data_IF_904024935506
#
_entry.id   IF_904024935506
#
_cell.length_a   1.000
_cell.length_b   1.000
_cell.length_c   1.000
_cell.angle_alpha   90.00
_cell.angle_beta   90.00
_cell.angle_gamma   90.00
#
_symmetry.space_group_name_H-M   'P 1'
#
loop_
_entity.id
_entity.type
_entity.pdbx_description
1 polymer ?
#
# COMPACT_ATOMS: atom_id res chain seq x y z
N UNK A 1 30.95 -6.64 -26.61
CA UNK A 1 30.66 -5.68 -26.37
C UNK A 1 30.54 -5.42 -24.49
N UNK A 2 30.46 -6.57 -23.73
CA UNK A 2 30.53 -7.07 -22.54
C UNK A 2 32.31 -6.24 -21.92
N UNK A 3 33.19 -6.79 -22.69
CA UNK A 3 34.64 -6.76 -22.04
C UNK A 3 34.73 -4.85 -21.93
N UNK A 4 34.31 -4.05 -22.86
CA UNK A 4 34.36 -2.73 -22.74
C UNK A 4 34.25 -2.15 -21.39
N UNK A 5 33.09 -2.57 -21.15
CA UNK A 5 32.37 -2.02 -20.10
C UNK A 5 32.41 -2.77 -18.63
N UNK A 6 32.86 -3.45 -18.77
CA UNK A 6 33.47 -4.64 -17.17
C UNK A 6 35.01 -3.79 -17.32
N UNK A 7 36.06 -3.72 -18.35
CA UNK A 7 37.17 -3.14 -18.13
C UNK A 7 37.19 -1.57 -17.52
N UNK A 8 36.12 -1.11 -18.17
CA UNK A 8 35.57 0.89 -17.39
C UNK A 8 35.06 0.78 -16.33
N UNK A 9 34.06 0.22 -15.97
CA UNK A 9 33.82 -0.03 -14.61
C UNK A 9 35.30 -0.69 -13.30
N UNK A 10 35.48 -1.27 -13.83
CA UNK A 10 36.82 -1.73 -13.27
C UNK A 10 37.94 -0.96 -13.53
N UNK A 11 38.06 -0.20 -14.19
CA UNK A 11 39.10 0.92 -14.50
C UNK A 11 38.34 2.25 -13.12
N UNK A 12 37.50 2.92 -13.14
CA UNK A 12 37.00 3.60 -12.20
C UNK A 12 36.74 3.14 -10.63
N UNK A 13 36.52 1.92 -10.56
CA UNK A 13 36.92 0.87 -8.63
C UNK A 13 37.97 1.39 -8.74
N UNK A 14 39.66 1.33 -9.69
CA UNK A 14 40.84 1.00 -9.55
C UNK A 14 40.88 2.62 -9.06
N UNK A 15 40.81 3.76 -9.57
CA UNK A 15 40.74 4.98 -9.28
C UNK A 15 40.59 5.88 -7.95
N UNK A 16 39.04 5.35 -8.01
CA UNK A 16 38.47 5.23 -6.59
C UNK A 16 39.25 4.81 -5.36
N UNK A 17 39.57 3.18 -5.55
CA UNK A 17 40.28 3.06 -4.49
C UNK A 17 41.95 3.56 -4.22
N UNK A 18 42.57 3.40 -4.84
CA UNK A 18 43.38 4.41 -5.44
C UNK A 18 43.34 6.06 -4.46
N UNK A 19 42.25 6.69 -4.79
CA UNK A 19 42.30 7.78 -4.52
C UNK A 19 41.86 7.78 -2.62
N UNK A 20 41.04 6.98 -2.28
CA UNK A 20 40.96 6.94 -1.02
C UNK A 20 42.03 6.12 -0.53
N UNK A 21 42.40 4.96 -0.64
CA UNK A 21 43.13 3.93 0.28
C UNK A 21 44.97 4.97 -0.26
N UNK A 22 45.11 5.53 -0.89
CA UNK A 22 46.37 5.42 -1.16
C UNK A 22 47.18 4.74 -1.73
N UNK A 23 46.75 3.20 -2.05
CA UNK A 23 47.46 1.99 -2.57
C UNK A 23 46.28 1.57 -4.27
N UNK A 24 47.67 1.42 -4.87
CA UNK A 24 46.15 0.81 -5.79
C UNK A 24 45.66 -1.08 -5.44
N UNK A 25 44.51 -0.86 -6.31
CA UNK A 25 44.09 -2.02 -5.94
C UNK A 25 45.05 -3.66 -6.45
N UNK A 26 45.07 -4.33 -5.35
CA UNK A 26 45.66 -5.66 -5.11
C UNK A 26 45.21 -6.57 -6.76
N UNK A 27 45.91 -7.42 -7.41
CA UNK A 27 45.79 -7.90 -8.42
C UNK A 27 44.98 -9.10 -8.60
N UNK A 28 44.76 -10.03 -7.15
CA UNK A 28 44.00 -10.69 -6.95
C UNK A 28 42.65 -10.13 -6.32
N UNK A 29 42.19 -8.91 -5.84
CA UNK A 29 41.26 -7.89 -5.77
C UNK A 29 40.76 -7.91 -6.71
N UNK A 30 41.57 -7.18 -8.21
CA UNK A 30 41.29 -6.76 -9.36
C UNK A 30 40.07 -7.95 -10.39
N UNK A 31 40.86 -9.18 -9.79
CA UNK A 31 40.60 -10.31 -10.27
C UNK A 31 38.97 -10.99 -9.91
N UNK A 32 38.92 -10.28 -8.57
CA UNK A 32 37.57 -10.83 -7.68
C UNK A 32 36.47 -9.86 -8.21
N UNK A 33 36.91 -8.90 -8.41
CA UNK A 33 35.92 -7.96 -8.96
C UNK A 33 35.83 -7.78 -10.31
N UNK A 34 36.48 -8.27 -10.96
CA UNK A 34 36.13 -8.53 -12.64
C UNK A 34 35.38 -9.50 -13.19
N UNK A 35 35.60 -10.41 -12.21
CA UNK A 35 34.95 -12.25 -12.19
C UNK A 35 33.43 -11.67 -11.35
N UNK A 36 33.04 -10.76 -10.65
CA UNK A 36 32.25 -10.19 -10.14
C UNK A 36 31.13 -9.34 -10.55
N UNK A 37 31.86 -8.47 -11.65
CA UNK A 37 31.76 -7.47 -12.79
C UNK A 37 31.07 -8.50 -14.06
N UNK A 38 31.83 -9.53 -14.40
CA UNK A 38 31.37 -9.85 -15.70
C UNK A 38 30.14 -11.14 -15.00
N UNK A 39 29.82 -11.76 -13.86
CA UNK A 39 28.68 -12.03 -13.77
C UNK A 39 27.66 -11.79 -13.06
N UNK A 40 27.54 -10.61 -12.95
CA UNK A 40 26.68 -9.51 -12.75
C UNK A 40 25.77 -9.16 -14.09
N UNK A 41 26.91 -8.84 -15.04
CA UNK A 41 26.79 -8.00 -16.62
C UNK A 41 26.48 -9.96 -17.62
N UNK A 42 26.75 -10.74 -16.43
CA UNK A 42 26.35 -12.36 -17.60
C UNK A 42 25.05 -12.54 -16.98
N UNK A 43 24.45 -12.20 -15.72
CA UNK A 43 22.91 -12.47 -15.41
C UNK A 43 22.38 -11.45 -16.52
N UNK A 44 22.90 -10.07 -16.13
CA UNK A 44 22.29 -8.97 -17.27
C UNK A 44 21.84 -9.43 -18.80
N UNK A 45 22.90 -10.00 -19.39
CA UNK A 45 23.42 -10.37 -20.42
C UNK A 45 22.75 -11.84 -20.61
N UNK A 46 22.54 -12.75 -20.08
CA UNK A 46 21.95 -13.49 -20.34
C UNK A 46 20.18 -13.64 -20.45
N UNK A 47 20.00 -12.40 -20.58
CA UNK A 47 18.39 -11.90 -20.64
C UNK A 47 18.52 -11.74 -22.24
N UNK A 48 19.50 -11.25 -23.02
CA UNK A 48 19.51 -10.65 -24.42
C UNK A 48 20.02 -12.00 -25.42
N UNK A 49 19.68 -13.02 -25.00
CA UNK A 49 19.44 -14.03 -25.74
C UNK A 49 18.45 -14.72 -25.95
N UNK A 50 17.12 -14.76 -26.67
CA UNK A 50 16.27 -15.26 -26.64
C UNK A 50 15.18 -15.48 -25.65
N UNK A 51 14.73 -15.08 -24.55
CA UNK A 51 14.65 -15.00 -23.07
C UNK A 51 13.16 -14.88 -23.75
N UNK A 52 12.36 -16.06 -24.12
CA UNK A 52 10.82 -15.90 -23.82
C UNK A 52 10.92 -15.56 -22.34
N UNK A 53 9.15 -15.13 -21.91
CA UNK A 53 9.25 -13.80 -20.84
C UNK A 53 9.34 -15.34 -19.67
N UNK A 54 9.72 -15.25 -18.83
CA UNK A 54 10.03 -16.00 -17.56
C UNK A 54 8.48 -16.12 -16.86
N UNK A 55 8.02 -17.21 -16.85
CA UNK A 55 6.40 -16.91 -15.63
C UNK A 55 7.51 -17.72 -14.27
N UNK A 56 7.34 -16.53 -13.49
CA UNK A 56 8.16 -16.82 -11.81
C UNK A 56 6.91 -16.88 -10.78
N UNK A 57 7.19 -17.21 -9.85
CA UNK A 57 6.28 -17.10 -8.73
C UNK A 57 7.02 -16.60 -7.41
N UNK A 58 6.22 -15.35 -7.49
CA UNK A 58 7.07 -14.61 -6.52
C UNK A 58 6.46 -13.75 -5.26
N UNK A 59 6.58 -13.16 -4.37
CA UNK A 59 5.81 -12.30 -3.56
C UNK A 59 6.26 -10.50 -3.61
N UNK A 60 5.45 -10.00 -4.33
CA UNK A 60 5.07 -8.48 -4.71
C UNK A 60 4.74 -7.62 -2.95
N UNK A 61 5.85 -6.77 -3.52
CA UNK A 61 5.32 -5.80 -2.09
C UNK A 61 5.38 -4.31 -2.73
N UNK A 62 4.01 -3.79 -2.50
CA UNK A 62 4.13 -2.14 -3.13
C UNK A 62 4.02 -1.53 -1.42
N UNK A 63 4.39 -0.33 -1.08
CA UNK A 63 4.36 0.41 0.04
C UNK A 63 4.49 1.87 -0.78
N UNK A 64 3.33 2.88 -0.24
CA UNK A 64 3.07 4.10 -0.71
C UNK A 64 2.34 5.34 0.35
N UNK A 65 3.28 6.32 0.36
CA UNK A 65 3.04 7.46 1.24
C UNK A 65 1.67 7.85 1.44
N UNK A 66 1.07 7.46 2.62
CA UNK A 66 -0.21 8.04 3.03
C UNK A 66 -0.34 9.60 2.91
N UNK A 67 -1.37 10.30 1.93
CA UNK A 67 -0.86 12.00 1.88
C UNK A 67 -0.18 12.54 1.55
N UNK A 68 1.01 11.99 0.81
CA UNK A 68 1.70 12.70 0.01
C UNK A 68 1.24 14.01 -0.70
N UNK A 69 0.52 13.66 -1.41
CA UNK A 69 0.02 15.18 -2.15
C UNK A 69 -0.43 16.52 -1.68
N UNK A 70 -0.75 16.06 -0.07
CA UNK A 70 -1.03 17.09 0.89
C UNK A 70 0.29 17.68 1.36
N UNK A 71 1.32 17.26 1.56
CA UNK A 71 2.69 17.10 1.69
C UNK A 71 3.30 18.11 0.45
N UNK A 72 3.24 17.57 -0.21
CA UNK A 72 3.75 18.08 -1.64
C UNK A 72 2.82 19.39 -2.50
N UNK A 73 2.13 19.91 -1.85
CA UNK A 73 1.62 21.14 -1.87
C UNK A 73 1.16 22.02 -1.33
N UNK A 74 2.06 21.56 0.47
CA UNK A 74 1.62 22.92 1.61
C UNK A 74 3.58 22.85 1.57
N UNK A 75 4.41 21.84 1.19
CA UNK A 75 6.21 22.31 1.81
C UNK A 75 6.75 22.66 0.39
N UNK A 76 7.53 23.38 0.58
CA UNK A 76 8.94 23.85 -0.71
C UNK A 76 9.45 22.52 -1.23
N UNK A 77 9.54 22.67 -2.58
CA UNK A 77 9.76 21.20 -3.18
C UNK A 77 11.13 20.41 -2.48
N UNK A 78 12.41 21.65 -2.65
CA UNK A 78 13.24 20.85 -1.86
C UNK A 78 12.87 20.07 -0.26
N UNK A 79 12.60 20.55 0.18
CA UNK A 79 11.81 20.29 1.65
C UNK A 79 10.97 18.76 1.12
N UNK A 80 10.61 18.69 0.25
CA UNK A 80 9.95 17.67 -0.14
C UNK A 80 10.44 16.63 -0.67
N UNK A 81 11.52 16.84 -1.52
CA UNK A 81 12.28 15.92 -2.25
C UNK A 81 13.48 15.51 -1.06
N UNK A 82 14.07 16.30 0.49
CA UNK A 82 14.36 15.67 1.06
C UNK A 82 14.15 14.31 2.01
N UNK A 83 12.59 14.58 2.35
CA UNK A 83 12.00 13.79 2.78
C UNK A 83 11.74 12.47 2.06
N UNK A 84 11.50 12.84 0.67
CA UNK A 84 11.66 11.50 -0.13
C UNK A 84 13.12 10.94 -0.12
N UNK A 85 13.87 11.63 -0.05
CA UNK A 85 15.09 10.66 0.07
C UNK A 85 15.49 10.06 1.05
N UNK A 86 15.30 11.14 2.30
CA UNK A 86 15.58 10.02 3.82
C UNK A 86 14.86 8.72 3.97
N UNK A 87 13.64 8.95 3.65
CA UNK A 87 12.65 7.81 3.22
C UNK A 87 13.30 6.55 2.52
N UNK A 88 13.52 6.69 1.36
CA UNK A 88 13.97 5.88 0.07
C UNK A 88 15.02 5.23 0.89
N UNK A 89 16.20 6.17 0.98
CA UNK A 89 17.61 5.69 1.76
C UNK A 89 17.59 4.56 2.35
N UNK A 90 16.82 4.64 3.69
CA UNK A 90 16.22 4.07 4.63
C UNK A 90 15.46 2.75 4.37
N UNK A 91 14.14 2.97 3.51
CA UNK A 91 13.65 1.75 3.09
C UNK A 91 14.43 0.62 2.30
N UNK A 92 15.07 1.56 1.40
CA UNK A 92 16.25 0.64 0.80
C UNK A 92 17.26 -0.37 1.10
N UNK A 93 17.77 0.23 2.55
CA UNK A 93 18.80 -0.65 3.42
C UNK A 93 17.74 -1.87 3.64
N UNK A 94 16.73 -1.74 4.21
CA UNK A 94 15.91 -2.36 4.88
C UNK A 94 15.69 -3.71 3.76
N UNK A 95 15.16 -2.88 2.48
CA UNK A 95 14.35 -4.31 1.59
C UNK A 95 16.07 -4.54 1.23
N UNK A 96 16.83 -4.10 0.44
CA UNK A 96 17.85 -5.00 0.49
C UNK A 96 18.83 -6.12 1.92
N UNK A 97 18.34 -5.61 3.14
CA UNK A 97 18.66 -6.64 4.51
C UNK A 97 17.49 -7.77 4.25
N UNK A 98 16.85 -7.61 3.78
CA UNK A 98 15.74 -8.65 3.83
C UNK A 98 15.43 -9.36 1.95
N UNK A 99 16.82 -9.54 1.49
CA UNK A 99 16.86 -9.94 0.14
C UNK A 99 15.87 -9.58 -0.70
N UNK A 100 14.90 -8.10 -0.79
CA UNK A 100 13.88 -7.72 -1.47
C UNK A 100 15.06 -7.12 -2.88
N UNK A 101 14.29 -7.35 -4.18
CA UNK A 101 14.97 -6.46 -5.39
C UNK A 101 13.98 -5.46 -5.35
N UNK A 102 14.42 -3.87 -5.48
CA UNK A 102 13.27 -3.29 -6.03
C UNK A 102 13.44 -3.02 -7.19
N UNK A 103 12.34 -3.13 -7.44
CA UNK A 103 12.00 -3.04 -9.06
C UNK A 103 12.16 -1.70 -9.43
N UNK A 104 10.82 -0.97 -9.02
CA UNK A 104 11.10 0.64 -9.33
C UNK A 104 10.61 1.71 -8.06
N UNK A 105 10.23 2.70 -8.50
CA UNK A 105 10.21 3.71 -7.77
C UNK A 105 9.31 4.88 -8.30
N UNK A 106 8.25 4.80 -8.20
CA UNK A 106 6.82 5.46 -8.78
C UNK A 106 6.04 6.97 -8.26
N UNK A 107 7.11 7.74 -8.28
CA UNK A 107 6.91 8.98 -7.38
C UNK A 107 7.48 8.53 -5.91
N UNK A 108 6.38 8.51 -5.39
CA UNK A 108 6.27 8.13 -3.53
C UNK A 108 6.17 7.01 -3.13
N UNK A 109 6.02 5.86 -4.46
CA UNK A 109 5.63 4.40 -4.33
C UNK A 109 7.13 3.85 -4.38
N UNK A 110 7.16 2.26 -3.93
CA UNK A 110 8.10 1.59 -3.73
C UNK A 110 7.29 0.26 -4.49
N UNK A 111 7.73 -0.13 -5.39
CA UNK A 111 7.68 -1.79 -5.77
C UNK A 111 8.89 -2.67 -5.57
N UNK A 112 8.59 -3.54 -4.71
CA UNK A 112 9.46 -4.36 -4.35
C UNK A 112 9.13 -6.30 -5.14
N UNK A 113 10.52 -6.88 -5.26
CA UNK A 113 9.93 -8.07 -5.83
C UNK A 113 10.81 -8.84 -4.61
N UNK A 114 10.53 -9.92 -4.00
CA UNK A 114 10.85 -11.05 -3.29
C UNK A 114 10.54 -12.54 -4.05
N UNK A 115 11.92 -12.93 -4.45
CA UNK A 115 12.14 -14.49 -5.29
C UNK A 115 12.23 -15.66 -4.00
N UNK A 116 11.78 -16.74 -4.63
CA UNK A 116 11.98 -17.99 -3.37
C UNK A 116 13.21 -18.45 -3.57
N UNK A 117 13.76 -18.29 -2.81
CA UNK A 117 15.31 -19.05 -3.27
C UNK A 117 15.55 -20.66 -3.08
N UNK A 118 16.68 -21.57 -3.53
CA UNK A 118 16.66 -22.97 -3.61
C UNK A 118 16.47 -23.41 -2.35
N UNK A 119 17.01 -22.56 -1.53
CA UNK A 119 16.87 -23.14 0.33
C UNK A 119 15.85 -22.67 0.72
N UNK A 120 15.67 -24.23 2.04
CA UNK A 120 14.04 -24.11 2.86
C UNK A 120 14.71 -23.07 3.93
N UNK A 121 14.05 -22.29 3.96
CA UNK A 121 14.24 -20.81 4.62
C UNK A 121 14.63 -19.42 3.88
N UNK A 122 14.81 -19.14 2.27
CA UNK A 122 14.37 -18.36 1.50
C UNK A 122 12.78 -17.93 1.27
N UNK A 123 12.25 -17.96 2.38
CA UNK A 123 10.32 -17.86 2.09
C UNK A 123 10.37 -16.42 1.38
N UNK A 124 10.08 -16.41 0.17
CA UNK A 124 9.94 -15.03 -0.31
C UNK A 124 8.81 -14.46 0.53
N UNK A 125 7.80 -15.18 0.99
CA UNK A 125 6.78 -14.39 1.58
C UNK A 125 7.00 -14.29 2.85
N UNK A 126 7.72 -14.97 3.93
CA UNK A 126 8.37 -14.35 5.27
C UNK A 126 9.26 -13.08 5.40
N UNK A 127 10.01 -13.02 3.87
CA UNK A 127 10.97 -11.97 3.71
C UNK A 127 10.22 -11.02 3.72
N UNK A 128 9.02 -10.78 2.68
CA UNK A 128 8.36 -9.78 2.39
C UNK A 128 7.83 -9.05 3.73
N UNK A 129 7.45 -9.89 4.48
CA UNK A 129 6.47 -9.59 5.66
C UNK A 129 7.62 -9.13 6.29
N UNK A 130 8.23 -9.79 6.88
CA UNK A 130 9.10 -9.16 7.77
C UNK A 130 9.71 -7.81 7.46
N UNK A 131 10.05 -7.89 6.05
CA UNK A 131 10.71 -6.34 5.51
C UNK A 131 9.62 -5.14 5.86
N UNK A 132 8.31 -5.51 5.14
CA UNK A 132 6.88 -4.51 5.48
C UNK A 132 6.84 -4.30 6.96
N UNK A 133 7.26 -5.24 8.23
CA UNK A 133 6.73 -4.73 9.30
C UNK A 133 8.05 -3.56 10.02
N UNK A 134 9.31 -4.30 8.98
CA UNK A 134 10.61 -3.34 9.30
C UNK A 134 10.14 -1.70 9.05
N UNK A 135 10.27 -1.88 8.00
CA UNK A 135 9.74 -0.62 7.19
C UNK A 135 8.90 0.61 8.20
N UNK A 136 7.54 0.00 8.59
CA UNK A 136 7.14 0.79 9.61
C UNK A 136 7.49 1.04 10.90
N UNK A 137 7.88 0.18 11.19
CA UNK A 137 8.87 0.70 12.37
C UNK A 137 10.23 1.70 12.36
N UNK A 138 11.01 1.46 11.16
CA UNK A 138 11.57 2.94 10.70
C UNK A 138 11.20 3.46 10.60
N UNK A 139 9.59 3.53 9.81
CA UNK A 139 8.97 5.09 9.81
C UNK A 139 8.91 5.64 11.31
N UNK A 140 8.35 5.18 12.19
CA UNK A 140 8.23 5.83 13.50
C UNK A 140 9.69 6.32 14.21
N UNK A 141 11.02 6.19 13.52
CA UNK A 141 12.35 6.39 13.86
C UNK A 141 12.01 8.26 13.24
N UNK A 142 11.85 7.81 12.07
CA UNK A 142 12.29 9.12 10.77
C UNK A 142 11.17 9.64 11.19
N UNK A 143 10.07 9.69 11.54
CA UNK A 143 8.35 10.67 11.98
C UNK A 143 9.20 11.62 13.22
N UNK A 144 10.31 10.82 14.16
CA UNK A 144 10.59 11.40 15.33
C UNK A 144 11.29 12.36 15.03
N UNK A 145 12.34 12.37 14.61
CA UNK A 145 13.24 13.11 13.51
C UNK A 145 12.74 13.99 12.60
N UNK A 146 11.62 14.07 12.02
CA UNK A 146 10.82 14.99 11.38
C UNK A 146 9.98 16.06 12.31
N UNK A 147 9.48 15.67 13.30
CA UNK A 147 9.33 16.38 14.70
C UNK A 147 10.25 17.17 15.35
N UNK A 148 11.36 16.76 15.48
CA UNK A 148 12.36 18.01 16.28
C UNK A 148 13.20 18.46 14.99
N UNK A 149 12.68 18.32 13.66
CA UNK A 149 12.48 19.89 12.92
C UNK A 149 11.90 20.24 12.05
N UNK A 150 10.34 19.80 12.45
CA UNK A 150 9.15 20.68 12.64
C UNK A 150 8.53 20.49 10.98
N UNK A 151 9.02 19.19 10.62
CA UNK A 151 8.32 18.80 9.30
C UNK A 151 7.52 17.99 9.68
N UNK A 152 6.54 17.62 7.88
CA UNK A 152 5.54 16.47 8.39
C UNK A 152 6.22 14.94 8.31
N UNK A 153 5.36 14.48 9.20
CA UNK A 153 5.22 13.01 9.62
C UNK A 153 4.57 12.38 7.82
N UNK A 154 5.67 11.19 7.66
CA UNK A 154 4.90 10.36 6.42
C UNK A 154 4.68 9.13 7.12
N UNK A 155 4.00 7.94 6.45
CA UNK A 155 3.26 6.93 6.89
C UNK A 155 3.12 6.35 5.44
N UNK A 156 3.43 4.90 5.51
CA UNK A 156 3.62 3.87 4.30
C UNK A 156 2.20 3.40 4.63
N UNK A 157 1.15 3.14 3.94
CA UNK A 157 0.20 2.00 3.70
C UNK A 157 0.93 1.08 2.46
N UNK A 158 0.98 -0.12 2.94
CA UNK A 158 1.66 -1.44 2.48
C UNK A 158 0.79 -2.52 1.79
N UNK A 159 1.02 -2.80 0.75
CA UNK A 159 0.45 -4.24 -0.07
C UNK A 159 0.68 -5.21 -0.16
N UNK A 160 0.68 -6.49 0.20
CA UNK A 160 1.68 -7.62 -0.51
C UNK A 160 0.53 -8.41 -1.09
N UNK A 161 1.19 -8.84 -1.64
CA UNK A 161 0.33 -10.18 -2.65
C UNK A 161 1.43 -11.46 -3.51
N UNK A 162 1.05 -12.60 -3.45
CA UNK A 162 1.86 -13.64 -3.80
C UNK A 162 1.58 -14.47 -5.04
N UNK A 163 1.75 -14.35 -6.38
CA UNK A 163 1.41 -15.30 -7.41
C UNK A 163 2.28 -15.34 -8.55
N UNK A 164 2.08 -16.01 -9.48
CA UNK A 164 2.95 -15.83 -10.81
C UNK A 164 2.53 -14.55 -11.64
N UNK A 165 3.87 -14.09 -11.89
CA UNK A 165 4.25 -12.63 -12.91
C UNK A 165 4.93 -13.11 -13.98
N UNK A 166 5.13 -12.36 -14.78
CA UNK A 166 5.93 -12.45 -16.23
C UNK A 166 6.85 -11.46 -15.96
N UNK A 167 8.78 -12.35 -15.80
CA UNK A 167 9.20 -11.11 -15.59
C UNK A 167 9.97 -11.04 -16.86
N UNK A 168 9.71 -9.79 -17.92
CA UNK A 168 10.16 -9.39 -19.24
C UNK A 168 11.11 -7.76 -19.06
N UNK A 169 11.91 -8.01 -20.42
CA UNK A 169 12.29 -6.94 -20.29
C UNK A 169 11.63 -6.36 -21.48
N UNK A 170 11.43 -5.26 -21.09
CA UNK A 170 10.34 -3.92 -21.89
C UNK A 170 11.20 -2.91 -22.50
N UNK A 171 10.66 -2.90 -23.41
CA UNK A 171 11.18 -1.24 -24.28
C UNK A 171 11.96 -1.76 -25.34
N UNK A 172 12.54 -0.64 -25.93
CA UNK A 172 13.40 -0.70 -27.30
C UNK A 172 14.95 -1.00 -27.19
N UNK A 173 15.49 -1.23 -28.04
CA UNK A 173 16.98 -0.93 -28.26
C UNK A 173 17.94 0.09 -27.48
N UNK A 174 16.93 1.14 -27.46
CA UNK A 174 17.67 2.80 -27.00
C UNK A 174 17.06 2.42 -25.04
N UNK A 175 16.20 1.80 -24.79
CA UNK A 175 16.14 2.00 -23.65
C UNK A 175 15.33 0.61 -23.42
N UNK A 176 15.44 0.12 -22.44
CA UNK A 176 14.92 -1.21 -21.55
C UNK A 176 15.02 -1.49 -20.13
N UNK A 177 13.84 -1.72 -19.67
CA UNK A 177 13.29 -1.94 -18.21
C UNK A 177 13.53 -3.16 -18.10
N UNK A 178 13.91 -4.02 -17.10
CA UNK A 178 13.56 -5.40 -16.40
C UNK A 178 12.46 -4.95 -15.47
N UNK A 179 11.21 -5.43 -15.60
CA UNK A 179 9.81 -5.14 -15.14
C UNK A 179 9.45 -6.52 -14.59
N UNK A 180 8.50 -6.50 -13.86
CA UNK A 180 7.12 -8.10 -14.10
C UNK A 180 5.78 -7.55 -14.45
N UNK A 181 5.24 -8.21 -14.92
CA UNK A 181 4.05 -8.02 -15.82
C UNK A 181 3.20 -8.94 -15.08
N UNK A 182 1.95 -9.01 -14.76
CA UNK A 182 0.57 -9.89 -14.96
C UNK A 182 -0.27 -8.95 -14.07
N UNK A 183 -1.18 -9.95 -13.98
CA UNK A 183 -2.69 -9.66 -12.44
C UNK A 183 -2.73 -9.30 -11.62
N UNK A 184 -0.85 -10.03 -10.87
CA UNK A 184 -0.79 -10.21 -9.78
C UNK A 184 -0.06 -9.00 -9.45
N UNK A 185 0.87 -8.07 -10.05
CA UNK A 185 0.84 -6.99 -10.03
C UNK A 185 0.32 -5.60 -9.53
N UNK A 186 -0.91 -5.44 -10.90
CA UNK A 186 -2.25 -4.64 -10.90
C UNK A 186 -2.71 -5.10 -9.58
N UNK A 187 -2.86 -6.68 -8.90
CA UNK A 187 -3.75 -6.90 -7.60
C UNK A 187 -2.79 -6.49 -6.60
N UNK A 188 -1.70 -6.34 -6.13
CA UNK A 188 -0.81 -5.98 -5.37
C UNK A 188 -1.28 -4.54 -5.04
N UNK A 189 -0.81 -3.29 -6.60
CA UNK A 189 -1.30 -2.03 -6.59
C UNK A 189 -3.04 -1.68 -5.74
N UNK A 190 -3.81 -2.83 -6.08
CA UNK A 190 -5.06 -2.48 -5.24
C UNK A 190 -5.28 -2.59 -3.70
N UNK A 191 -4.23 -4.13 -3.62
CA UNK A 191 -4.26 -3.79 -2.20
C UNK A 191 -3.71 -2.61 -1.54
N UNK A 192 -2.83 -2.67 -1.84
CA UNK A 192 -1.93 -1.54 -1.34
C UNK A 192 -2.81 0.30 -1.01
N UNK A 193 -3.95 0.38 -2.26
CA UNK A 193 -4.88 1.45 -2.21
C UNK A 193 -5.48 1.21 -1.45
N UNK A 194 -6.01 0.09 -0.72
CA UNK A 194 -7.50 -0.38 0.57
C UNK A 194 -6.03 0.00 1.88
N UNK A 195 -4.91 -0.42 2.31
CA UNK A 195 -3.96 0.53 3.31
C UNK A 195 -4.32 1.39 3.90
N UNK A 196 -4.25 1.72 5.24
CA UNK A 196 -3.95 2.88 5.94
C UNK A 196 -3.05 3.71 6.42
N UNK A 197 -2.51 4.50 7.40
CA UNK A 197 -1.37 4.69 7.49
C UNK A 197 -0.74 4.22 8.44
N UNK A 198 0.45 3.25 8.51
CA UNK A 198 0.93 2.57 9.37
C UNK A 198 0.46 0.70 8.48
N UNK A 199 -0.22 0.64 7.73
CA UNK A 199 -0.96 -0.55 7.93
C UNK A 199 -0.35 -1.28 7.15
N UNK A 200 -0.39 -2.51 7.06
CA UNK A 200 0.08 -3.95 6.08
C UNK A 200 -0.87 -4.74 5.87
N UNK A 201 -1.77 -4.59 4.48
CA UNK A 201 -2.23 -5.67 4.13
C UNK A 201 -1.57 -7.01 3.37
N UNK A 202 -2.32 -7.72 3.60
CA UNK A 202 -1.88 -9.30 2.52
C UNK A 202 -2.91 -9.77 1.90
N UNK A 203 -3.53 -10.34 0.61
CA UNK A 203 -4.11 -10.93 0.16
C UNK A 203 -4.19 -12.44 0.98
N UNK A 204 -5.15 -13.51 0.41
CA UNK A 204 -5.56 -14.59 0.95
C UNK A 204 -4.36 -15.29 0.14
N UNK A 205 -4.03 -15.43 -0.99
CA UNK A 205 -2.81 -16.11 -1.26
C UNK A 205 -1.25 -15.80 -0.52
N UNK A 206 -1.32 -14.35 -0.22
CA UNK A 206 0.04 -14.43 0.38
C UNK A 206 -0.42 -15.01 2.18
N UNK A 207 -1.26 -15.04 2.60
CA UNK A 207 -1.69 -15.53 4.07
C UNK A 207 -1.52 -17.00 4.04
N UNK A 208 -2.30 -17.58 2.97
CA UNK A 208 -2.46 -19.21 2.99
C UNK A 208 -0.94 -19.47 3.27
N UNK A 209 0.03 -18.63 2.83
CA UNK A 209 1.82 -19.73 2.50
C UNK A 209 2.06 -19.37 4.07
N UNK A 210 1.75 -18.27 4.48
CA UNK A 210 2.47 -17.74 6.00
C UNK A 210 2.56 -18.84 7.40
N UNK A 211 1.58 -20.09 7.01
CA UNK A 211 1.74 -21.45 8.18
C UNK A 211 1.69 -20.81 9.49
N UNK A 212 0.75 -19.82 9.53
CA UNK A 212 0.39 -19.71 11.01
C UNK A 212 1.06 -18.75 11.90
N UNK A 213 2.89 -18.41 11.34
CA UNK A 213 3.62 -17.76 11.92
C UNK A 213 3.10 -15.98 12.00
N UNK A 214 2.32 -15.74 11.37
CA UNK A 214 1.88 -13.93 11.44
C UNK A 214 0.71 -14.20 12.22
N UNK A 215 0.36 -13.22 13.07
CA UNK A 215 -0.92 -12.24 13.62
C UNK A 215 -1.66 -11.61 12.87
N UNK A 216 -2.55 -12.24 11.90
CA UNK A 216 -3.50 -11.09 11.54
C UNK A 216 -4.97 -10.74 12.05
N UNK A 217 -5.33 -9.04 11.69
CA UNK A 217 -6.54 -9.03 12.04
C UNK A 217 -7.88 -10.13 11.26
N UNK A 218 -8.92 -9.78 11.33
CA UNK A 218 -10.33 -10.29 10.34
C UNK A 218 -10.03 -10.13 9.26
N UNK A 219 -10.33 -11.21 8.63
CA UNK A 219 -10.58 -11.09 7.31
C UNK A 219 -11.41 -9.99 6.37
N UNK A 220 -10.93 -9.20 5.80
CA UNK A 220 -11.84 -7.97 4.73
C UNK A 220 -11.78 -8.80 3.52
N UNK A 221 -13.09 -9.02 3.48
CA UNK A 221 -13.82 -8.72 1.82
C UNK A 221 -14.35 -7.52 0.98
N UNK A 222 -13.02 -7.63 0.10
CA UNK A 222 -13.43 -6.24 -0.93
C UNK A 222 -13.71 -6.55 -2.50
N UNK A 223 -14.21 -5.39 -2.73
CA UNK A 223 -13.97 -5.27 -4.20
C UNK A 223 -13.07 -5.11 -5.08
N UNK A 224 -12.78 -5.93 -6.20
CA UNK A 224 -11.23 -5.41 -6.56
C UNK A 224 -11.96 -5.40 -7.88
N UNK A 225 -11.64 -3.98 -9.00
CA UNK A 225 -12.32 -4.14 -10.03
C UNK A 225 -11.15 -4.59 -11.36
N UNK A 226 -11.87 -5.58 -12.18
CA UNK A 226 -11.61 -6.38 -12.79
C UNK A 226 -11.15 -7.87 -12.37
N UNK A 227 -11.57 -8.11 -11.08
CA UNK A 227 -11.67 -9.86 -10.62
C UNK A 227 -13.18 -10.16 -10.40
N UNK A 228 -13.79 -10.77 -10.74
CA UNK A 228 -15.38 -11.22 -11.01
C UNK A 228 -16.00 -11.64 -9.41
N UNK A 229 -14.98 -12.32 -8.61
CA UNK A 229 -14.95 -12.39 -7.42
C UNK A 229 -14.50 -11.76 -6.21
N UNK A 230 -15.48 -11.07 -4.82
CA UNK A 230 -14.19 -10.71 -3.95
C UNK A 230 -13.17 -11.15 -3.54
N UNK A 231 -11.95 -9.82 -2.87
CA UNK A 231 -10.94 -10.33 -3.13
C UNK A 231 -10.50 -10.52 -1.02
N UNK A 232 -10.32 -11.73 -0.65
CA UNK A 232 -9.80 -11.78 0.98
C UNK A 232 -8.69 -10.67 1.33
N UNK A 233 -8.84 -9.83 2.22
CA UNK A 233 -7.71 -9.37 2.83
C UNK A 233 -7.60 -9.46 4.22
N UNK A 234 -6.18 -9.43 4.48
CA UNK A 234 -5.91 -9.54 6.09
C UNK A 234 -4.94 -8.42 6.49
N UNK A 235 -5.14 -7.83 7.15
CA UNK A 235 -4.37 -6.88 8.27
C UNK A 235 -2.80 -7.89 8.61
N UNK A 236 -1.86 -7.14 8.83
CA UNK A 236 -0.62 -8.25 9.42
C UNK A 236 -0.63 -7.22 10.96
N UNK A 237 -0.43 -7.97 12.37
CA UNK A 237 -0.80 -7.10 12.70
C UNK A 237 0.85 -7.20 14.00
N UNK A 238 1.19 -8.59 13.24
CA UNK A 238 2.61 -8.46 14.34
C UNK A 238 3.23 -9.93 13.36
N UNK A 239 4.29 -10.25 13.76
CA UNK A 239 5.02 -11.28 13.46
C UNK A 239 6.12 -11.68 14.66
N UNK A 240 6.43 -12.72 15.05
CA UNK A 240 7.42 -12.55 16.27
C UNK A 240 8.12 -11.95 16.69
N UNK A 241 8.01 -11.83 17.40
CA UNK A 241 9.05 -10.80 18.31
C UNK A 241 9.11 -9.41 18.13
N UNK A 242 7.89 -8.67 16.93
CA UNK A 242 7.83 -7.81 16.72
C UNK A 242 6.14 -7.41 16.19
N UNK A 243 5.50 -6.37 16.87
CA UNK A 243 4.30 -5.53 16.31
C UNK A 243 4.23 -4.26 15.29
N UNK A 244 3.51 -4.32 14.17
CA UNK A 244 3.10 -3.63 13.67
C UNK A 244 2.83 -2.12 14.15
N UNK A 245 3.70 -1.05 14.01
CA UNK A 245 3.25 0.27 14.64
C UNK A 245 1.66 0.65 13.80
N UNK A 246 0.82 0.56 14.49
CA UNK A 246 -0.59 1.56 13.83
C UNK A 246 -0.85 2.54 14.34
N UNK A 247 -0.94 3.48 13.48
CA UNK A 247 -0.97 4.70 13.42
C UNK A 247 -2.37 5.14 13.14
N UNK A 248 -3.26 4.32 12.50
CA UNK A 248 -4.90 4.69 12.55
C UNK A 248 -5.61 3.80 13.15
N UNK A 249 -6.75 3.95 13.89
CA UNK A 249 -7.62 2.89 14.22
C UNK A 249 -8.43 2.56 13.67
N UNK A 250 -8.86 3.00 12.33
CA UNK A 250 -9.77 2.63 11.41
C UNK A 250 -9.94 1.47 10.79
N UNK A 251 -10.84 0.48 10.26
CA UNK A 251 -10.45 -0.58 9.95
C UNK A 251 -10.75 -0.49 8.40
N UNK A 252 -10.80 0.73 7.62
CA UNK A 252 -10.63 0.56 6.21
C UNK A 252 -11.00 2.10 6.18
N UNK A 253 -10.07 2.89 4.63
CA UNK A 253 -10.20 3.63 3.98
C UNK A 253 -11.67 4.61 3.92
N UNK A 254 -11.26 5.95 4.07
CA UNK A 254 -12.68 6.73 3.93
C UNK A 254 -12.53 8.16 2.67
N UNK A 255 -13.44 8.46 2.63
CA UNK A 255 -13.23 9.40 1.42
C UNK A 255 -14.23 10.24 1.48
N UNK A 256 -13.60 11.94 1.54
CA UNK A 256 -14.09 12.76 2.01
C UNK A 256 -15.78 13.02 0.69
N UNK A 257 -16.63 13.37 1.26
CA UNK A 257 -17.62 13.30 0.10
C UNK A 257 -18.94 14.87 0.51
N UNK A 258 -19.97 14.95 -0.29
CA UNK A 258 -20.79 15.85 0.24
C UNK A 258 -22.44 15.13 -1.02
N UNK A 259 -22.40 14.33 -0.02
CA UNK A 259 -23.99 13.71 -0.81
C UNK A 259 -25.03 14.21 0.04
N UNK A 260 -26.35 14.03 -0.04
CA UNK A 260 -27.54 14.37 0.19
C UNK A 260 -28.28 12.73 1.07
N UNK A 261 -28.59 12.45 2.28
CA UNK A 261 -28.85 11.91 2.81
C UNK A 261 -30.29 11.78 3.57
N UNK A 262 -31.12 11.03 3.13
CA UNK A 262 -32.19 10.63 3.93
C UNK A 262 -31.82 9.50 5.50
N UNK A 263 -32.63 9.92 6.31
CA UNK A 263 -32.44 9.05 7.38
C UNK A 263 -34.15 8.80 8.15
N UNK A 264 -33.57 7.64 8.92
CA UNK A 264 -35.25 7.60 9.81
C UNK A 264 -34.51 6.64 11.35
N UNK A 265 -35.23 7.23 12.44
CA UNK A 265 -34.48 6.73 13.29
C UNK A 265 -35.14 5.21 13.72
N UNK A 266 -34.75 3.99 14.10
CA UNK A 266 -34.91 3.00 14.60
C UNK A 266 -35.24 2.90 16.14
N UNK A 267 -36.51 2.19 16.50
CA UNK A 267 -36.71 2.40 18.17
C UNK A 267 -37.91 1.08 17.94
N UNK A 268 -36.85 0.34 19.16
CA UNK A 268 -37.46 -1.39 19.39
C UNK A 268 -37.62 -2.56 18.18
N UNK A 269 -36.63 -2.31 17.08
CA UNK A 269 -36.45 -2.70 16.19
C UNK A 269 -37.70 -2.21 14.84
N UNK A 270 -38.40 -1.33 15.16
CA UNK A 270 -39.47 -0.47 13.92
C UNK A 270 -38.99 0.69 13.69
N UNK A 271 -38.43 0.73 12.51
CA UNK A 271 -38.12 2.18 11.46
C UNK A 271 -39.51 3.09 11.94
N UNK A 272 -39.03 4.37 12.13
CA UNK A 272 -39.97 5.43 12.44
C UNK A 272 -40.25 5.92 11.23
N UNK A 273 -41.69 6.53 11.37
CA UNK A 273 -42.26 7.48 9.24
C UNK A 273 -41.79 8.10 9.34
N UNK A 274 -41.34 9.13 10.06
CA UNK A 274 -40.33 10.58 9.90
C UNK A 274 -39.05 10.30 9.14
N UNK A 275 -38.99 10.71 8.11
CA UNK A 275 -38.13 10.75 6.99
C UNK A 275 -37.37 12.00 7.17
N UNK A 276 -36.50 11.83 7.78
CA UNK A 276 -35.67 13.31 8.14
C UNK A 276 -34.65 13.58 7.14
N UNK A 277 -33.61 14.87 6.81
CA UNK A 277 -32.76 14.84 6.09
C UNK A 277 -31.36 15.15 6.75
N UNK A 278 -30.47 14.93 6.19
CA UNK A 278 -29.21 15.26 6.19
C UNK A 278 -28.16 15.40 5.42
N UNK A 279 -26.89 15.02 5.53
CA UNK A 279 -25.57 15.37 4.61
C UNK A 279 -24.50 13.77 5.11
N UNK A 280 -24.34 13.47 4.48
CA UNK A 280 -23.01 12.07 3.94
C UNK A 280 -21.56 13.39 4.28
N UNK A 281 -20.79 14.02 4.41
CA UNK A 281 -19.11 14.35 4.94
C UNK A 281 -18.11 13.12 4.13
N UNK A 282 -18.09 11.97 5.04
CA UNK A 282 -17.46 11.00 4.68
C UNK A 282 -18.06 9.70 4.61
N UNK A 283 -17.40 8.62 4.11
CA UNK A 283 -17.62 7.62 3.63
C UNK A 283 -16.94 6.55 3.55
N UNK A 284 -16.95 5.41 4.23
CA UNK A 284 -16.31 4.50 4.04
C UNK A 284 -16.92 3.14 4.18
N UNK A 285 -15.86 1.99 4.02
CA UNK A 285 -16.88 0.64 3.49
C UNK A 285 -17.51 0.27 4.95
N UNK A 286 -17.46 0.22 5.98
CA UNK A 286 -18.05 0.40 7.54
C UNK A 286 -18.47 1.34 7.91
N UNK A 287 -18.63 2.34 7.37
CA UNK A 287 -19.71 3.72 8.10
C UNK A 287 -19.85 4.80 7.16
N UNK A 288 -20.04 5.73 7.48
CA UNK A 288 -20.09 6.95 7.27
C UNK A 288 -20.28 8.21 8.09
N UNK A 289 -19.62 9.35 8.36
CA UNK A 289 -19.39 10.76 8.84
C UNK A 289 -20.80 11.38 8.83
N UNK A 290 -21.77 11.72 8.80
CA UNK A 290 -22.92 12.61 8.77
C UNK A 290 -23.11 13.91 9.57
N UNK A 291 -24.02 15.15 8.56
CA UNK A 291 -24.20 15.81 9.44
C UNK A 291 -25.78 15.49 9.64
N UNK A 292 -26.85 15.87 10.75
CA UNK A 292 -28.22 15.64 10.80
C UNK A 292 -28.49 16.65 11.34
N UNK A 293 -30.07 17.09 11.06
CA UNK A 293 -30.16 18.19 11.68
C UNK A 293 -30.90 17.79 12.91
N UNK A 294 -31.45 16.58 13.47
CA UNK A 294 -32.28 16.12 14.20
C UNK A 294 -31.59 15.36 15.00
N UNK A 295 -31.02 15.75 16.09
CA UNK A 295 -29.96 14.62 17.01
C UNK A 295 -30.23 13.38 17.52
N UNK A 296 -29.76 12.54 16.86
CA UNK A 296 -29.88 10.96 17.68
C UNK A 296 -28.82 10.99 18.47
N UNK A 297 -29.23 10.10 19.32
CA UNK A 297 -28.13 9.45 20.69
C UNK A 297 -27.24 8.89 20.37
N UNK A 298 -26.07 8.60 21.38
CA UNK A 298 -24.98 7.80 20.97
C UNK A 298 -25.61 6.27 21.34
N UNK A 299 -25.02 5.47 20.18
CA UNK A 299 -25.99 4.09 19.94
C UNK A 299 -27.14 4.16 19.70
N UNK A 300 -27.82 5.19 19.02
CA UNK A 300 -29.17 5.07 18.44
C UNK A 300 -28.75 4.52 17.02
N UNK A 301 -30.17 3.84 16.65
CA UNK A 301 -29.71 2.96 15.14
C UNK A 301 -31.03 4.17 14.23
N UNK A 302 -30.25 3.39 13.26
CA UNK A 302 -30.71 4.44 11.85
C UNK A 302 -31.00 3.61 10.72
N UNK A 303 -32.01 4.01 9.96
CA UNK A 303 -32.10 3.43 8.57
C UNK A 303 -31.48 4.77 8.27
N UNK A 304 -31.12 4.35 7.52
CA UNK A 304 -30.16 5.43 5.75
C UNK A 304 -30.52 5.07 4.28
N UNK A 305 -30.65 6.18 3.62
CA UNK A 305 -30.63 6.55 2.32
C UNK A 305 -29.90 7.44 1.55
N UNK A 306 -29.23 7.02 0.59
CA UNK A 306 -28.23 7.85 0.05
C UNK A 306 -28.06 7.44 -1.63
N UNK A 307 -27.51 8.03 -2.52
CA UNK A 307 -27.25 7.64 -3.88
C UNK A 307 -25.67 7.90 -3.92
N UNK A 308 -25.10 6.28 -4.85
CA UNK A 308 -23.99 6.41 -5.05
C UNK A 308 -23.66 6.52 -6.79
N UNK A 309 -23.06 7.61 -6.71
CA UNK A 309 -23.58 8.53 -8.32
C UNK A 309 -22.42 8.17 -9.03
N UNK A 310 -21.43 7.68 -8.50
CA UNK A 310 -20.24 6.58 -9.63
C UNK A 310 -20.89 5.54 -10.27
N UNK A 311 -21.38 4.88 -9.14
CA UNK A 311 -21.70 3.50 -9.30
C UNK A 311 -23.38 3.31 -10.13
N UNK A 312 -24.03 4.29 -9.97
CA UNK A 312 -25.34 4.87 -10.23
C UNK A 312 -26.38 3.95 -9.18
N UNK A 313 -26.29 3.49 -8.54
CA UNK A 313 -26.33 2.50 -7.21
C UNK A 313 -27.30 3.57 -6.37
N UNK A 314 -28.97 3.44 -5.66
CA UNK A 314 -29.45 3.92 -4.69
C UNK A 314 -29.55 2.97 -3.44
N UNK A 315 -28.28 3.34 -2.52
CA UNK A 315 -28.50 2.93 -0.98
C UNK A 315 -29.99 2.92 -0.89
N UNK A 316 -30.63 1.82 0.33
CA UNK A 316 -31.46 1.37 0.55
C UNK A 316 -31.83 0.41 2.09
N UNK A 317 -32.60 0.81 2.93
CA UNK A 317 -32.67 -0.54 4.21
C UNK A 317 -31.36 -0.82 4.34
N UNK A 318 -30.30 0.20 4.41
CA UNK A 318 -28.89 0.56 5.18
C UNK A 318 -29.59 0.90 6.87
N UNK A 319 -28.86 -0.29 7.54
CA UNK A 319 -29.22 -0.04 8.97
C UNK A 319 -27.47 0.71 9.58
N UNK A 320 -27.38 1.52 10.24
CA UNK A 320 -26.53 1.84 11.20
C UNK A 320 -26.97 2.39 12.82
N UNK A 321 -25.45 2.31 13.46
CA UNK A 321 -25.46 3.01 14.83
C UNK A 321 -24.34 4.01 14.78
N UNK A 322 -25.11 4.95 15.88
CA UNK A 322 -24.29 5.94 16.18
C UNK A 322 -23.65 5.63 16.96
N UNK A 323 -22.04 5.72 16.42
CA UNK A 323 -20.98 5.94 17.71
C UNK A 323 -20.33 6.87 18.12
N UNK A 324 -20.66 7.98 17.55
CA UNK A 324 -19.86 9.42 17.81
C UNK A 324 -21.27 10.49 17.73
N UNK A 325 -21.12 11.53 18.10
CA UNK A 325 -22.20 12.33 18.07
C UNK A 325 -21.59 13.68 18.81
N UNK A 326 -21.33 14.83 18.09
CA UNK A 326 -20.92 16.12 18.11
C UNK A 326 -21.92 17.31 18.18
N UNK A 327 -22.35 17.73 18.86
CA UNK A 327 -22.86 19.53 17.92
C UNK A 327 -21.79 20.07 17.20
N UNK A 328 -22.84 20.47 16.21
CA UNK A 328 -21.50 21.43 15.40
C UNK A 328 -22.95 22.35 14.47
N UNK A 329 -22.33 24.28 15.34
CA UNK A 329 -23.47 24.86 14.78
C UNK A 329 -24.92 24.49 14.89
N UNK A 330 -25.45 24.83 13.67
CA UNK A 330 -26.94 24.27 13.69
C UNK A 330 -27.66 22.70 13.66
N UNK A 331 -26.34 21.74 13.49
CA UNK A 331 -26.33 20.99 12.94
C UNK A 331 -25.69 19.53 14.02
N UNK A 332 -25.40 18.55 13.96
CA UNK A 332 -25.16 17.59 14.64
C UNK A 332 -24.54 16.76 14.04
N UNK A 333 -22.90 16.39 14.03
CA UNK A 333 -21.95 15.56 13.31
C UNK A 333 -21.95 14.20 14.26
N UNK A 334 -22.59 13.23 13.21
CA UNK A 334 -22.62 11.69 13.80
C UNK A 334 -21.96 10.89 12.87
N UNK A 335 -20.99 10.30 13.57
CA UNK A 335 -20.49 8.95 13.44
C UNK A 335 -21.25 7.50 12.75
N UNK A 336 -21.36 7.08 12.15
CA UNK A 336 -22.43 5.80 12.14
C UNK A 336 -21.66 4.61 11.49
N UNK A 337 -21.57 3.84 12.24
CA UNK A 337 -21.24 2.80 11.52
C UNK A 337 -22.35 1.53 11.21
N UNK A 338 -21.93 1.07 9.83
CA UNK A 338 -23.16 0.21 9.68
C UNK A 338 -23.59 -1.27 10.38
N UNK A 339 -24.60 -1.03 10.75
CA UNK A 339 -24.51 -2.46 11.45
C UNK A 339 -25.49 -3.76 10.86
N UNK A 340 -26.50 -3.14 9.75
CA UNK A 340 -26.79 -4.43 8.66
C UNK A 340 -26.99 -3.49 7.50
N UNK A 341 -26.45 -4.78 6.30
CA UNK A 341 -26.97 -3.98 4.79
C UNK A 341 -26.59 -5.20 4.08
N UNK A 342 -27.21 -5.19 2.71
CA UNK A 342 -27.34 -6.38 1.84
C UNK A 342 -26.10 -6.63 1.09
N UNK A 343 -25.58 -7.47 0.65
CA UNK A 343 -24.15 -7.85 0.01
C UNK A 343 -24.00 -6.91 -1.46
N UNK A 344 -25.06 -6.36 -2.00
CA UNK A 344 -25.37 -5.99 -3.02
C UNK A 344 -24.89 -4.17 -2.79
N UNK A 345 -25.46 -3.56 -1.61
CA UNK A 345 -25.14 -2.44 -1.04
C UNK A 345 -23.70 -2.41 -0.33
N UNK A 346 -23.26 -3.70 0.51
CA UNK A 346 -21.97 -3.36 0.59
C UNK A 346 -21.39 -3.43 -0.44
N UNK A 347 -20.93 -4.40 -1.85
CA UNK A 347 -20.15 -3.84 -2.83
C UNK A 347 -20.39 -2.65 -3.43
N UNK A 348 -21.40 -2.18 -3.39
CA UNK A 348 -21.88 -0.68 -3.95
C UNK A 348 -21.18 0.51 -3.55
N UNK A 349 -20.84 0.11 -1.69
CA UNK A 349 -20.17 1.40 -1.35
C UNK A 349 -18.84 1.19 -1.48
N UNK A 350 -18.45 -0.31 -1.13
CA UNK A 350 -16.73 -0.49 -1.10
C UNK A 350 -16.35 0.13 -3.08
N UNK A 351 -17.05 -0.23 -3.92
CA UNK A 351 -16.83 0.31 -5.29
C UNK A 351 -16.88 1.73 -5.35
N UNK A 352 -17.67 1.87 -4.33
CA UNK A 352 -17.56 3.77 -4.72
C UNK A 352 -16.95 4.41 -4.05
N UNK A 353 -16.38 3.98 -3.33
CA UNK A 353 -15.11 4.30 -2.09
C UNK A 353 -13.92 3.96 -3.27
N UNK A 354 -13.97 2.89 -3.31
CA UNK A 354 -12.75 2.81 -4.24
C UNK A 354 -12.36 3.53 -5.94
N UNK A 355 -13.22 3.65 -6.34
CA UNK A 355 -13.73 4.76 -7.80
C UNK A 355 -13.11 6.21 -7.19
N UNK A 356 -13.44 6.72 -5.79
CA UNK A 356 -13.14 7.71 -5.56
C UNK A 356 -11.63 7.91 -4.99
N UNK A 357 -11.07 7.30 -4.44
CA UNK A 357 -9.60 6.48 -4.06
C UNK A 357 -8.86 7.29 -5.06
N UNK A 358 -9.47 6.29 -5.95
CA UNK A 358 -8.45 5.63 -7.00
C UNK A 358 -8.46 6.94 -8.33
N UNK A 359 -9.53 8.01 -8.39
CA UNK A 359 -9.93 9.29 -8.78
C UNK A 359 -9.10 10.25 -8.40
N UNK A 360 -8.73 10.54 -6.86
CA UNK A 360 -7.88 11.14 -6.22
C UNK A 360 -6.68 11.06 -6.68
N UNK A 361 -6.35 10.05 -6.97
CA UNK A 361 -5.03 9.52 -7.52
C UNK A 361 -4.48 9.74 -8.76
N UNK A 362 -5.35 10.05 -10.18
CA UNK A 362 -5.35 10.46 -11.27
C UNK A 362 -5.16 12.40 -11.58
N UNK A 363 -5.96 12.75 -10.72
CA UNK A 363 -5.91 14.57 -10.47
C UNK A 363 -4.66 14.99 -9.75
#
# INVERSE_FOLDING_TARGET
>A
MKEPVVLEALRQIQDIVAQESGKPLEPAARERIKNVLTSALGQLAGVRGNDRALTRDVTILLADLRGFTAISSSYPAVIVLELLNRCFVRMSEIIFQHHGAIDKFMGDSILVIFESGPNPGEDAVRRAISCSVEMQVAMEGLNAQHREEGWPEMYFGIGINTGRVMSALLGSDLYSEHTVIGDEVNLTSRIESFSLRGQVLISDSTFKRCDGWVKTGDPMDVFVKGKSAMVVLREVLAIPDREVPRQEVRRSPRVTVSMPLIYQAVENDVVLPERLAGRVLDIGYHGILAEIEKPIGQFGELMLEFDLPLVGKKIRDLYGKVVKSVPHAAATRVGIEFSSTSIENKAAIQMFVQLLIQGAEAQ
#
